data_IF_125736213750
#
_entry.id   IF_125736213750
#
_cell.length_a   1.000
_cell.length_b   1.000
_cell.length_c   1.000
_cell.angle_alpha   90.00
_cell.angle_beta   90.00
_cell.angle_gamma   90.00
#
_symmetry.space_group_name_H-M   'P 1'
#
loop_
_entity.id
_entity.type
_entity.pdbx_description
1 polymer ?
#
# COMPACT_ATOMS: atom_id res chain seq x y z
N UNK A 1 -11.40 11.40 -17.02
CA UNK A 1 -9.91 11.17 -16.79
C UNK A 1 -9.81 11.17 -15.66
N UNK A 2 -10.00 9.85 -14.66
CA UNK A 2 -9.64 9.83 -12.81
C UNK A 2 -8.80 10.97 -12.72
N UNK A 3 -8.75 11.64 -11.50
CA UNK A 3 -7.67 12.23 -10.86
C UNK A 3 -7.33 11.93 -9.30
N UNK A 4 -5.84 11.33 -9.19
CA UNK A 4 -5.19 10.76 -8.23
C UNK A 4 -5.21 11.66 -6.96
N UNK A 5 -5.56 11.13 -5.68
CA UNK A 5 -5.58 11.73 -4.81
C UNK A 5 -4.70 13.03 -4.37
N UNK A 6 -4.92 14.00 -4.02
CA UNK A 6 -4.35 15.25 -4.28
C UNK A 6 -3.13 15.64 -3.20
N UNK A 7 -2.86 14.76 -2.02
CA UNK A 7 -1.74 14.20 -1.30
C UNK A 7 -0.83 12.99 -1.78
N UNK A 8 -1.57 11.89 -2.65
CA UNK A 8 -0.70 11.29 -3.50
C UNK A 8 0.17 12.27 -4.66
N UNK A 9 -0.77 12.42 -5.31
CA UNK A 9 -0.15 13.45 -6.89
C UNK A 9 1.31 14.02 -5.98
N UNK A 10 0.91 15.17 -5.29
CA UNK A 10 1.96 15.70 -4.45
C UNK A 10 3.25 15.31 -3.94
N UNK A 11 2.78 13.83 -3.74
CA UNK A 11 4.26 13.34 -2.78
C UNK A 11 4.97 12.42 -4.63
N UNK A 12 3.88 12.08 -5.29
CA UNK A 12 4.57 11.34 -6.98
C UNK A 12 5.62 12.53 -7.36
N UNK A 13 5.36 13.50 -7.39
CA UNK A 13 5.64 15.35 -7.62
C UNK A 13 7.05 14.71 -7.58
N UNK A 14 6.56 15.40 -5.87
CA UNK A 14 7.96 16.08 -5.01
C UNK A 14 9.29 14.96 -5.27
N UNK A 15 9.11 13.51 -5.28
CA UNK A 15 10.02 12.45 -5.41
C UNK A 15 10.64 12.12 -6.54
N UNK A 16 10.12 13.01 -7.72
CA UNK A 16 10.04 12.35 -8.80
C UNK A 16 9.74 10.73 -9.22
N UNK A 17 8.75 9.95 -8.84
CA UNK A 17 8.14 9.00 -9.04
C UNK A 17 7.80 8.67 -10.52
N UNK A 18 8.54 8.02 -11.55
CA UNK A 18 8.20 7.24 -12.81
C UNK A 18 6.83 6.86 -12.17
N UNK A 19 5.71 6.62 -13.16
CA UNK A 19 4.56 6.26 -12.61
C UNK A 19 3.63 6.10 -13.81
N UNK A 20 2.92 5.32 -14.03
CA UNK A 20 1.71 6.26 -14.67
C UNK A 20 -0.22 5.41 -14.01
N UNK A 21 -0.87 6.83 -14.35
CA UNK A 21 -2.45 6.44 -13.74
C UNK A 21 -3.12 5.63 -14.58
N UNK A 22 -4.08 4.84 -13.56
CA UNK A 22 -4.93 4.06 -14.24
C UNK A 22 -6.53 4.69 -13.76
N UNK A 23 -7.04 4.49 -14.80
CA UNK A 23 -8.64 4.31 -14.50
C UNK A 23 -9.28 3.54 -13.46
N UNK A 24 -10.02 3.80 -12.85
CA UNK A 24 -10.49 2.71 -12.27
C UNK A 24 -12.12 3.21 -11.83
N UNK A 25 -13.47 2.24 -12.33
CA UNK A 25 -14.28 2.32 -12.14
C UNK A 25 -14.63 2.00 -10.24
N UNK A 26 -15.09 2.51 -9.57
CA UNK A 26 -15.44 2.96 -8.10
C UNK A 26 -15.60 1.22 -7.51
N UNK A 27 -16.88 1.52 -8.01
CA UNK A 27 -16.89 -0.44 -7.50
C UNK A 27 -16.24 -1.57 -7.87
N UNK A 28 -14.99 -1.16 -9.02
CA UNK A 28 -14.41 -1.87 -8.74
C UNK A 28 -12.68 -1.87 -8.69
N UNK A 29 -12.77 -1.33 -7.42
CA UNK A 29 -11.60 -0.60 -6.85
C UNK A 29 -10.61 -1.99 -5.99
N UNK A 30 -11.44 -2.83 -5.16
CA UNK A 30 -11.17 -3.71 -4.41
C UNK A 30 -10.01 -4.81 -5.79
N UNK A 31 -8.77 -4.92 -4.69
CA UNK A 31 -7.97 -5.66 -5.80
C UNK A 31 -8.56 -6.95 -7.21
N UNK A 32 -9.58 -8.00 -6.31
CA UNK A 32 -10.02 -9.02 -7.08
C UNK A 32 -10.69 -8.68 -7.78
N UNK A 33 -11.62 -7.71 -8.14
CA UNK A 33 -12.52 -7.02 -9.15
C UNK A 33 -11.94 -6.41 -9.52
N UNK A 34 -10.08 -5.44 -9.38
CA UNK A 34 -9.61 -4.83 -10.34
C UNK A 34 -8.86 -5.62 -11.69
N UNK A 35 -8.39 -6.57 -10.86
CA UNK A 35 -7.72 -7.67 -11.58
C UNK A 35 -8.87 -8.65 -12.89
N UNK A 36 -9.91 -8.97 -12.22
CA UNK A 36 -10.93 -9.25 -12.80
C UNK A 36 -11.22 -8.68 -14.11
N UNK A 37 -11.49 -7.16 -13.91
CA UNK A 37 -12.50 -5.99 -14.87
C UNK A 37 -11.60 -6.22 -15.94
N UNK A 38 -10.00 -5.63 -15.30
CA UNK A 38 -8.95 -5.03 -16.30
C UNK A 38 -8.05 -5.91 -16.58
N UNK A 39 -8.15 -7.16 -16.31
CA UNK A 39 -7.45 -7.88 -17.51
C UNK A 39 -6.01 -8.02 -16.70
N UNK A 40 -5.76 -7.59 -15.34
CA UNK A 40 -4.16 -7.34 -14.67
C UNK A 40 -4.34 -8.78 -14.23
N UNK A 41 -2.79 -9.44 -13.99
CA UNK A 41 -2.32 -10.25 -13.12
C UNK A 41 -2.10 -10.19 -11.72
N UNK A 42 -2.61 -10.89 -11.00
CA UNK A 42 -2.63 -10.87 -9.25
C UNK A 42 -1.49 -10.52 -9.02
N UNK A 43 -0.20 -11.33 -9.81
CA UNK A 43 0.79 -11.47 -8.90
C UNK A 43 1.65 -9.89 -9.35
N UNK A 44 0.80 -8.62 -10.37
CA UNK A 44 1.45 -7.13 -10.15
C UNK A 44 0.65 -6.62 -9.29
N UNK A 45 -0.34 -7.14 -8.76
CA UNK A 45 -1.17 -6.12 -8.43
C UNK A 45 -0.99 -6.56 -6.62
N UNK A 46 -0.68 -5.08 -5.81
CA UNK A 46 -0.13 -5.20 -4.45
C UNK A 46 -0.87 -4.86 -3.69
N UNK A 47 -1.62 -4.73 -3.01
CA UNK A 47 -2.51 -3.95 -1.40
C UNK A 47 -1.83 -3.48 -0.53
N UNK A 48 -2.06 -2.37 0.21
CA UNK A 48 -1.34 -1.28 1.39
C UNK A 48 -2.61 -1.64 2.25
N UNK A 49 -1.85 -1.84 3.25
CA UNK A 49 -2.20 -2.38 4.22
C UNK A 49 -1.50 -1.19 5.81
N UNK A 50 -2.48 -0.81 6.95
CA UNK A 50 -1.85 0.00 7.89
C UNK A 50 -2.13 -0.98 8.77
N UNK A 51 -1.36 -1.21 9.81
CA UNK A 51 -1.05 -2.00 11.17
C UNK A 51 -1.02 -0.85 12.02
N UNK A 52 -1.50 -1.78 13.14
CA UNK A 52 -1.85 -0.68 14.37
C UNK A 52 -1.39 -1.55 15.73
N UNK A 53 -0.36 -0.71 16.38
CA UNK A 53 -0.45 -1.29 18.12
C UNK A 53 -1.67 -1.18 18.64
N UNK A 54 -1.99 -2.10 19.77
CA UNK A 54 -3.47 -2.46 20.19
C UNK A 54 -3.28 -1.70 21.28
N UNK A 55 -2.01 -1.31 21.77
CA UNK A 55 -1.58 -0.38 23.27
C UNK A 55 -1.01 0.24 23.17
N UNK A 56 -1.16 1.34 23.99
CA UNK A 56 -0.38 2.69 23.91
C UNK A 56 1.22 2.92 24.42
N UNK A 57 2.08 3.44 23.59
CA UNK A 57 1.87 4.06 22.69
C UNK A 57 1.23 3.71 21.60
N UNK A 58 0.40 4.36 20.55
CA UNK A 58 -0.13 4.12 19.37
C UNK A 58 0.99 4.31 18.37
N UNK A 59 1.42 2.88 17.56
CA UNK A 59 2.53 3.20 16.64
C UNK A 59 1.40 2.60 15.53
N UNK A 60 1.97 3.09 14.08
CA UNK A 60 1.17 2.35 12.56
C UNK A 60 2.30 2.59 11.96
N UNK A 61 2.24 1.36 10.89
CA UNK A 61 3.06 1.35 9.71
C UNK A 61 2.17 1.07 8.54
N UNK A 62 2.42 1.39 7.32
CA UNK A 62 2.08 0.90 6.00
C UNK A 62 2.72 -0.30 5.48
N UNK A 63 2.22 -1.31 5.24
CA UNK A 63 3.02 -2.51 4.72
C UNK A 63 2.56 -2.72 3.01
N UNK A 64 2.82 -2.99 2.29
CA UNK A 64 2.59 -3.46 0.49
C UNK A 64 3.30 -4.81 0.36
N UNK A 65 2.08 -5.66 -0.10
CA UNK A 65 2.54 -6.80 -0.17
C UNK A 65 1.67 -7.18 -1.87
N UNK A 66 2.01 -8.31 -1.96
CA UNK A 66 1.79 -8.61 -3.64
C UNK A 66 0.26 -9.32 -3.19
N UNK A 67 -0.88 -9.08 -3.94
CA UNK A 67 -2.35 -9.85 -3.55
C UNK A 67 -2.10 -11.49 -3.79
N UNK A 68 -1.05 -11.76 -4.03
CA UNK A 68 -0.70 -13.11 -4.47
C UNK A 68 -0.46 -13.50 -2.80
N UNK A 69 -0.09 -12.93 -2.30
CA UNK A 69 0.22 -13.09 -0.69
C UNK A 69 -0.59 -12.43 0.20
N UNK A 70 0.06 -12.87 1.45
CA UNK A 70 -0.98 -12.47 3.21
C UNK A 70 0.15 -11.75 3.41
N UNK A 71 -0.58 -11.11 4.14
CA UNK A 71 0.46 -10.01 5.61
C UNK A 71 0.66 -11.07 6.91
N UNK A 72 1.63 -11.36 7.21
CA UNK A 72 2.25 -12.00 8.18
C UNK A 72 2.85 -11.01 9.44
N UNK A 73 1.36 -10.29 9.93
CA UNK A 73 0.96 -9.16 10.85
C UNK A 73 1.69 -9.70 12.42
N UNK A 74 1.61 -11.09 12.99
CA UNK A 74 1.73 -11.36 14.50
C UNK A 74 3.04 -11.96 14.25
N UNK A 75 3.72 -12.33 13.25
CA UNK A 75 5.43 -13.12 13.66
C UNK A 75 6.13 -11.71 12.83
N UNK A 76 6.12 -11.74 11.11
CA UNK A 76 7.04 -10.88 11.09
C UNK A 76 6.95 -9.52 11.23
N UNK A 77 5.68 -8.90 11.35
CA UNK A 77 5.99 -7.53 11.10
C UNK A 77 6.12 -6.68 12.73
N UNK A 78 5.34 -7.82 13.22
CA UNK A 78 5.67 -7.74 14.88
C UNK A 78 6.90 -7.64 15.24
N UNK A 79 7.40 -8.48 15.00
CA UNK A 79 8.98 -9.03 15.57
C UNK A 79 9.63 -7.61 14.68
N UNK A 80 9.78 -6.98 13.35
CA UNK A 80 10.12 -5.72 12.44
C UNK A 80 10.01 -4.23 13.58
N UNK A 81 8.85 -4.61 14.41
CA UNK A 81 8.44 -3.27 14.83
C UNK A 81 8.66 -3.22 15.96
N UNK A 82 9.22 -3.96 16.65
CA UNK A 82 9.50 -4.72 17.92
C UNK A 82 7.87 -4.76 18.72
N UNK A 83 6.68 -5.03 18.17
CA UNK A 83 5.25 -4.61 19.48
C UNK A 83 4.93 -5.70 19.00
N UNK A 84 4.45 -6.92 20.55
CA UNK A 84 4.09 -7.63 20.49
C UNK A 84 2.52 -7.97 20.24
N UNK A 85 1.53 -6.59 20.52
CA UNK A 85 0.15 -6.70 19.99
C UNK A 85 -0.20 -6.02 19.05
N UNK A 86 -0.58 -6.22 17.92
CA UNK A 86 0.15 -5.72 16.33
C UNK A 86 -1.28 -5.93 15.61
N UNK A 87 -1.58 -5.04 15.14
CA UNK A 87 -3.16 -5.93 14.26
C UNK A 87 -3.41 -4.96 13.08
N UNK A 88 -4.26 -5.47 11.99
CA UNK A 88 -4.63 -4.57 10.81
C UNK A 88 -5.68 -3.21 11.56
N UNK A 89 -5.31 -2.29 11.20
CA UNK A 89 -5.71 -1.19 11.26
C UNK A 89 -7.26 -1.23 11.08
N UNK A 90 -8.29 -0.46 11.51
CA UNK A 90 -9.46 -0.55 11.02
C UNK A 90 -9.90 0.15 9.73
N UNK A 91 -11.30 0.46 8.98
CA UNK A 91 -11.43 0.93 7.87
C UNK A 91 -11.60 2.59 8.60
N UNK A 92 -11.76 2.74 9.70
CA UNK A 92 -11.93 4.14 10.34
C UNK A 92 -10.63 4.64 10.79
N UNK A 93 -10.19 3.98 11.06
CA UNK A 93 -8.57 4.51 11.74
C UNK A 93 -7.95 4.73 10.30
N UNK A 94 -7.62 4.03 9.23
CA UNK A 94 -7.27 4.17 8.68
C UNK A 94 -7.35 5.29 7.34
N UNK A 95 -8.69 5.79 7.47
CA UNK A 95 -8.87 6.62 6.81
C UNK A 95 -8.85 7.86 7.94
N UNK A 96 -9.45 7.99 9.12
CA UNK A 96 -8.44 9.20 9.73
C UNK A 96 -7.45 9.59 9.77
N UNK A 97 -6.42 8.00 9.91
CA UNK A 97 -4.72 8.56 10.14
C UNK A 97 -4.40 8.96 8.07
N UNK A 98 -5.03 8.71 7.39
CA UNK A 98 -4.41 8.48 5.85
C UNK A 98 -5.16 9.24 5.08
N UNK A 99 -6.87 9.56 5.55
CA UNK A 99 -7.83 10.14 4.33
C UNK A 99 -8.03 9.30 3.14
N UNK A 100 -7.31 8.02 3.31
CA UNK A 100 -7.89 7.16 2.18
C UNK A 100 -8.65 6.37 2.47
N UNK A 101 -9.50 5.88 1.25
CA UNK A 101 -10.54 4.57 1.29
C UNK A 101 -9.95 3.56 1.09
N UNK A 102 -10.96 2.41 1.84
CA UNK A 102 -10.47 0.95 1.77
C UNK A 102 -10.83 0.67 -0.18
N UNK A 103 -9.88 0.04 -0.72
CA UNK A 103 -9.85 0.32 -2.32
C UNK A 103 -9.24 1.24 -2.72
N UNK A 104 -8.51 2.03 -2.09
CA UNK A 104 -7.31 2.89 -2.49
C UNK A 104 -6.49 3.72 -1.94
N UNK A 105 -6.67 2.36 -0.80
CA UNK A 105 -5.53 2.67 0.35
C UNK A 105 -3.81 2.69 -0.35
N UNK A 106 -2.95 3.45 0.07
CA UNK A 106 -1.79 3.05 -0.72
C UNK A 106 -0.65 3.67 0.21
N UNK A 107 1.00 3.32 -0.56
CA UNK A 107 1.94 3.81 0.46
C UNK A 107 2.19 5.54 0.20
N UNK A 108 1.75 6.59 -0.69
CA UNK A 108 2.02 7.52 -0.68
C UNK A 108 0.76 8.58 -0.23
N UNK A 109 1.42 9.83 -0.11
CA UNK A 109 0.25 10.68 0.85
C UNK A 109 0.13 10.75 2.05
N UNK A 110 0.87 9.57 2.73
CA UNK A 110 0.83 9.04 3.68
C UNK A 110 1.60 10.33 5.17
N UNK A 111 0.63 10.05 6.24
CA UNK A 111 1.54 11.51 7.64
C UNK A 111 3.04 10.91 7.69
N UNK A 112 3.33 12.71 7.75
CA UNK A 112 4.93 12.43 8.12
C UNK A 112 5.36 11.26 8.84
N UNK A 113 7.06 10.72 8.96
CA UNK A 113 7.28 9.78 9.98
C UNK A 113 6.60 8.24 9.86
N UNK A 114 5.60 7.79 9.31
CA UNK A 114 4.69 6.43 8.99
C UNK A 114 6.28 5.70 8.41
N UNK A 115 6.33 4.56 9.27
CA UNK A 115 6.97 3.77 8.29
C UNK A 115 6.87 3.02 7.13
N UNK A 116 7.08 2.45 6.21
CA UNK A 116 6.50 2.07 4.99
C UNK A 116 7.29 0.65 4.47
N UNK A 117 6.65 -0.49 4.96
CA UNK A 117 7.51 -1.56 5.03
C UNK A 117 7.06 -2.10 3.31
N UNK A 118 8.17 -2.59 2.40
CA UNK A 118 7.80 -3.15 0.81
C UNK A 118 8.38 -4.22 1.43
N UNK A 119 7.11 -5.56 0.80
CA UNK A 119 7.56 -6.93 0.82
C UNK A 119 8.46 -7.14 -0.22
N UNK A 120 9.47 -7.37 0.45
CA UNK A 120 10.85 -7.78 -0.46
C UNK A 120 10.53 -8.70 -2.32
N UNK A 121 9.15 -9.50 -2.14
CA UNK A 121 8.66 -10.15 -3.50
C UNK A 121 8.13 -8.57 -4.78
N UNK A 122 7.76 -7.86 -3.83
CA UNK A 122 7.45 -6.87 -4.84
C UNK A 122 8.67 -6.13 -5.68
N UNK A 123 10.05 -6.74 -5.39
CA UNK A 123 11.41 -6.21 -6.47
C UNK A 123 11.35 -7.35 -7.78
N UNK A 124 10.59 -8.49 -7.55
CA UNK A 124 10.99 -9.22 -8.11
C UNK A 124 9.89 -8.85 -9.68
N UNK A 125 8.96 -8.11 -9.34
CA UNK A 125 8.15 -7.92 -10.46
C UNK A 125 8.64 -6.87 -11.49
N UNK A 126 8.38 -6.89 -12.66
CA UNK A 126 8.39 -6.19 -13.78
C UNK A 126 7.74 -4.27 -13.09
N UNK A 127 6.61 -4.76 -13.13
CA UNK A 127 5.49 -3.56 -12.64
C UNK A 127 4.55 -4.20 -11.31
N UNK A 128 4.49 -3.04 -11.08
CA UNK A 128 3.17 -3.80 -9.85
C UNK A 128 2.20 -2.23 -9.75
N UNK A 129 0.77 -2.53 -9.34
CA UNK A 129 -0.20 -1.79 -9.24
C UNK A 129 -0.59 -1.66 -8.14
N UNK A 130 -0.55 -0.21 -7.53
CA UNK A 130 -0.86 -0.08 -6.24
C UNK A 130 -2.01 1.02 -6.42
N UNK A 131 -2.72 1.82 -5.05
CA UNK A 131 -3.94 2.11 -5.42
C UNK A 131 -3.23 3.44 -5.25
N UNK A 132 -4.24 4.85 -5.39
CA UNK A 132 -4.37 5.67 -5.78
C UNK A 132 -4.58 7.01 -4.72
N UNK A 133 -4.85 6.49 -3.79
CA UNK A 133 -5.66 7.05 -2.28
C UNK A 133 -6.90 7.42 -2.69
N UNK A 134 -7.77 7.09 -3.80
CA UNK A 134 -9.16 7.06 -3.62
C UNK A 134 -10.03 5.48 -4.67
N UNK A 135 -10.86 5.64 -4.82
CA UNK A 135 -11.68 4.53 -5.64
C UNK A 135 -11.76 4.58 -7.04
N UNK A 136 -11.04 5.71 -7.79
CA UNK A 136 -11.14 5.92 -9.06
C UNK A 136 -9.76 6.02 -9.68
N UNK A 137 -8.54 5.58 -8.37
CA UNK A 137 -7.61 5.72 -10.03
C UNK A 137 -6.52 4.21 -9.23
N UNK A 138 -5.82 3.87 -9.88
CA UNK A 138 -4.49 3.10 -9.67
C UNK A 138 -3.01 3.43 -10.12
N UNK A 139 -2.49 3.20 -9.19
CA UNK A 139 -0.75 3.66 -10.03
C UNK A 139 -0.03 2.57 -10.43
N UNK A 140 0.79 2.28 -11.61
CA UNK A 140 1.28 1.02 -12.51
C UNK A 140 3.08 2.22 -12.15
N UNK A 141 3.44 1.40 -11.47
CA UNK A 141 5.02 2.10 -11.66
C UNK A 141 6.11 0.67 -11.70
N UNK A 142 7.45 1.02 -11.95
CA UNK A 142 8.49 -0.17 -11.24
C UNK A 142 8.18 -0.15 -10.01
N UNK A 143 9.05 -1.52 -9.50
CA UNK A 143 8.59 -1.95 -8.22
C UNK A 143 9.60 -1.15 -7.07
N UNK A 144 11.46 -0.34 -8.22
CA UNK A 144 12.13 -0.01 -7.43
C UNK A 144 11.67 1.92 -7.11
N UNK A 145 11.32 1.90 -7.69
CA UNK A 145 10.63 3.63 -7.50
C UNK A 145 10.17 3.62 -6.50
N UNK A 146 9.04 2.29 -5.55
CA UNK A 146 8.81 2.65 -4.22
C UNK A 146 9.96 2.40 -3.49
N UNK A 147 11.50 2.97 -3.76
CA UNK A 147 12.22 2.61 -2.48
C UNK A 147 12.62 4.16 -2.35
N UNK A 148 12.24 4.92 -3.08
CA UNK A 148 12.10 6.61 -2.89
C UNK A 148 11.19 7.09 -2.13
N UNK A 149 9.99 6.63 -1.39
CA UNK A 149 9.76 7.12 -0.31
C UNK A 149 10.50 7.36 0.83
N UNK A 150 10.05 7.94 1.46
CA UNK A 150 10.77 8.49 3.10
C UNK A 150 10.39 7.56 3.94
N UNK A 151 11.52 6.96 4.66
CA UNK A 151 11.55 5.60 5.42
C UNK A 151 10.66 4.20 5.04
N UNK A 152 11.06 4.17 3.72
CA UNK A 152 10.55 2.87 3.25
C UNK A 152 11.88 1.84 2.99
N UNK A 153 11.60 0.30 3.67
CA UNK A 153 12.37 -0.37 3.61
C UNK A 153 11.84 -1.91 3.00
N UNK A 154 12.69 -2.59 2.16
CA UNK A 154 12.39 -3.68 1.81
C UNK A 154 12.09 -4.69 2.94
N UNK A 155 11.90 -5.36 2.99
CA UNK A 155 11.60 -6.79 3.87
C UNK A 155 11.12 -7.49 3.86
N UNK A 156 10.75 -8.86 4.51
CA UNK A 156 10.50 -10.06 4.64
C UNK A 156 9.31 -10.01 5.24
N UNK A 157 7.72 -9.89 4.87
CA UNK A 157 6.88 -9.43 5.84
C UNK A 157 5.55 -10.42 5.47
N UNK A 158 5.11 -10.84 4.15
CA UNK A 158 4.55 -11.69 3.35
C UNK A 158 4.85 -12.92 3.62
N UNK A 159 3.50 -13.82 3.65
CA UNK A 159 3.97 -15.52 3.46
C UNK A 159 3.01 -15.72 1.88
N UNK A 160 2.88 -16.97 1.26
CA UNK A 160 2.39 -17.03 0.45
C UNK A 160 0.44 -17.47 0.87
N UNK A 161 -0.62 -17.21 0.41
CA UNK A 161 -1.78 -17.77 0.36
C UNK A 161 -2.12 -18.89 0.14
#
# INVERSE_FOLDING_TARGET
MSELDPGVQRQLDALGIAHEVLDCNSEWADTDAFCANYGIPRENAANAIVVAAKTEPKQYAACLVLSTTKLDVNHKVSKLMGIKRLSFASAEETKALTGQLIGGVTVFGLPGGMPVYLDARLMEREYVIVGGGNRSTKIKLPPDELRKLPGAEVVDIAVPR
#
